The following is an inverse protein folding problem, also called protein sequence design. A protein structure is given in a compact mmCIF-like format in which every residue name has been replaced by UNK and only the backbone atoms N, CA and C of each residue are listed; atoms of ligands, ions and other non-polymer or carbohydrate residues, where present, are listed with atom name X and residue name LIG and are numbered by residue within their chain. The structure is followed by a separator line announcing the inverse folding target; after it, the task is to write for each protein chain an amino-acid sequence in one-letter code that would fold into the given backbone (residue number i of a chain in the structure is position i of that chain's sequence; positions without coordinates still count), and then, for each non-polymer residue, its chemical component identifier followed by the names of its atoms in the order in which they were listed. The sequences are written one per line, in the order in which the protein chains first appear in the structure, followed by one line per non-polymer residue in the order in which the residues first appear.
data_IF_279284218485
#
_entry.id   IF_279284218485
#
_cell.length_a   1.000
_cell.length_b   1.000
_cell.length_c   1.000
_cell.angle_alpha   90.00
_cell.angle_beta   90.00
_cell.angle_gamma   90.00
#
_symmetry.space_group_name_H-M   'P 1'
#
loop_
_entity.id
_entity.type
_entity.pdbx_description
1 polymer ?
#
# COMPACT_ATOMS: atom_id res chain seq x y z
N UNK A 1 -2.35 -4.41 -27.45
CA UNK A 1 -1.67 -5.10 -25.90
C UNK A 1 -0.18 -5.18 -25.85
N UNK A 2 0.41 -5.11 -27.32
CA UNK A 2 1.70 -5.36 -27.14
C UNK A 2 2.32 -3.85 -26.20
N UNK A 3 1.74 -2.25 -26.80
CA UNK A 3 2.01 -0.92 -26.12
C UNK A 3 1.79 -1.09 -25.00
N UNK A 4 0.73 -1.29 -24.29
CA UNK A 4 1.00 -1.17 -22.67
C UNK A 4 1.61 -2.42 -22.37
N UNK A 5 2.24 -3.51 -23.02
CA UNK A 5 3.10 -4.32 -21.80
C UNK A 5 4.41 -3.96 -22.25
N UNK A 6 4.85 -3.03 -23.69
CA UNK A 6 5.70 -2.47 -23.64
C UNK A 6 6.16 -1.27 -23.02
N UNK A 7 5.37 -0.54 -22.51
CA UNK A 7 4.97 1.08 -21.80
C UNK A 7 5.44 0.21 -20.46
N UNK A 8 4.83 -0.86 -20.06
CA UNK A 8 4.76 -1.22 -18.77
C UNK A 8 6.50 -1.78 -18.58
N UNK A 9 6.66 -2.77 -19.30
CA UNK A 9 8.47 -3.32 -19.28
C UNK A 9 9.62 -2.22 -19.13
N UNK A 10 9.30 -0.98 -20.18
CA UNK A 10 9.83 -0.12 -19.97
C UNK A 10 10.13 0.62 -19.37
N UNK A 11 8.60 1.05 -18.71
CA UNK A 11 8.54 2.49 -17.79
C UNK A 11 8.94 1.52 -16.07
N UNK A 12 8.11 0.41 -15.70
CA UNK A 12 8.08 0.28 -14.45
C UNK A 12 9.13 -1.33 -14.43
N UNK A 13 9.03 -2.57 -14.84
CA UNK A 13 9.61 -3.63 -14.66
C UNK A 13 11.36 -3.84 -15.22
N UNK A 14 11.71 -3.10 -15.93
CA UNK A 14 12.99 -2.83 -16.41
C UNK A 14 13.85 -1.83 -15.40
N UNK A 15 13.28 -0.58 -15.02
CA UNK A 15 13.83 0.45 -14.28
C UNK A 15 13.90 -0.19 -12.57
N UNK A 16 12.93 -1.02 -11.99
CA UNK A 16 12.78 -1.72 -10.91
C UNK A 16 13.65 -2.57 -10.75
N UNK A 17 14.13 -3.61 -11.99
CA UNK A 17 14.68 -4.72 -11.58
C UNK A 17 16.24 -3.76 -11.84
N UNK A 18 16.52 -3.19 -12.30
CA UNK A 18 18.09 -2.72 -12.47
C UNK A 18 18.26 -1.81 -11.32
N UNK A 19 17.51 -1.14 -10.63
CA UNK A 19 17.64 -0.35 -9.46
C UNK A 19 18.12 -1.29 -8.28
N UNK A 20 17.06 -2.22 -8.27
CA UNK A 20 17.71 -3.84 -7.37
C UNK A 20 18.83 -4.28 -7.23
N UNK A 21 19.00 -4.52 -8.54
CA UNK A 21 20.79 -4.93 -9.10
C UNK A 21 21.77 -3.99 -8.73
N UNK A 22 21.33 -2.66 -9.25
CA UNK A 22 22.46 -2.04 -8.84
C UNK A 22 22.25 -1.54 -7.20
N UNK A 23 21.19 -1.72 -6.63
CA UNK A 23 21.69 -1.50 -4.90
C UNK A 23 22.26 -2.78 -4.57
N UNK A 24 21.61 -4.18 -5.01
CA UNK A 24 22.72 -5.20 -4.63
C UNK A 24 24.30 -5.49 -5.00
N UNK A 25 24.44 -5.01 -5.55
CA UNK A 25 26.23 -4.61 -5.98
C UNK A 25 26.50 -3.89 -5.36
N UNK A 26 25.92 -2.48 -5.13
CA UNK A 26 26.91 -1.53 -3.88
C UNK A 26 26.09 -0.94 -2.65
N UNK A 27 25.82 -2.18 -2.14
CA UNK A 27 24.61 -2.44 -0.69
C UNK A 27 26.23 -3.26 -0.22
N UNK A 28 26.86 -3.26 1.21
CA UNK A 28 27.96 -3.90 1.96
C UNK A 28 27.06 -4.98 2.20
N UNK A 29 28.34 -6.20 1.44
CA UNK A 29 27.66 -7.64 1.91
C UNK A 29 26.81 -8.18 0.60
N UNK A 30 26.24 -7.45 -0.31
CA UNK A 30 25.32 -7.94 -1.50
C UNK A 30 23.99 -8.70 -0.76
N UNK A 31 23.60 -8.12 0.05
CA UNK A 31 22.81 -8.70 0.77
C UNK A 31 21.50 -8.60 0.13
N UNK A 32 20.48 -9.59 -0.61
CA UNK A 32 19.17 -9.09 -1.30
C UNK A 32 17.86 -7.95 -0.57
N UNK A 33 17.85 -8.95 0.69
CA UNK A 33 16.53 -8.20 1.50
C UNK A 33 17.31 -6.70 2.19
N UNK A 34 18.29 -6.39 2.43
CA UNK A 34 18.68 -4.88 2.10
C UNK A 34 18.67 -4.20 1.05
N UNK A 35 18.50 -4.39 -0.74
CA UNK A 35 18.63 -4.51 -1.54
C UNK A 35 16.87 -4.17 -1.70
N UNK A 36 16.13 -5.12 -1.33
CA UNK A 36 14.78 -5.01 -1.13
C UNK A 36 14.19 -3.48 -0.27
N UNK A 37 14.38 -3.42 0.51
CA UNK A 37 14.07 -2.53 1.64
C UNK A 37 14.80 -1.32 1.40
N UNK A 38 15.83 -1.46 0.95
CA UNK A 38 15.99 0.61 0.08
C UNK A 38 15.17 0.55 -1.36
N UNK A 39 15.04 -0.39 -2.18
CA UNK A 39 14.12 0.07 -2.94
C UNK A 39 13.02 0.42 -3.01
N UNK A 40 12.36 -0.49 -1.54
CA UNK A 40 11.09 0.25 -0.99
C UNK A 40 10.87 1.29 -0.50
N UNK A 41 12.29 2.16 0.31
CA UNK A 41 11.95 2.78 0.86
C UNK A 41 12.37 4.02 -0.40
N UNK A 42 12.92 4.03 -1.35
CA UNK A 42 13.27 4.95 -2.70
C UNK A 42 11.93 5.22 -3.41
N UNK A 43 10.96 4.37 -3.48
CA UNK A 43 9.93 3.76 -4.30
C UNK A 43 8.88 4.83 -3.59
N UNK A 44 9.03 4.49 -2.04
CA UNK A 44 7.95 5.22 -0.78
C UNK A 44 8.43 6.75 -1.09
N UNK A 45 9.58 7.00 -1.11
CA UNK A 45 10.02 8.79 -1.24
C UNK A 45 9.82 9.40 -2.54
N UNK A 46 9.57 8.89 -3.49
CA UNK A 46 9.28 9.24 -4.98
C UNK A 46 7.80 9.35 -4.68
N UNK A 47 7.17 8.69 -4.52
CA UNK A 47 5.71 8.42 -4.10
C UNK A 47 5.51 9.09 -2.71
N UNK A 48 5.60 9.85 -2.05
CA UNK A 48 5.89 10.58 -1.28
C UNK A 48 4.45 11.66 -1.00
N UNK A 49 4.81 12.95 -2.27
CA UNK A 49 3.44 13.47 -1.61
C UNK A 49 2.27 13.07 -2.54
N UNK A 50 1.97 12.03 -3.15
CA UNK A 50 1.03 11.31 -3.67
C UNK A 50 -0.02 10.64 -2.30
N UNK A 51 1.03 10.03 -1.89
CA UNK A 51 0.48 9.05 -0.41
C UNK A 51 0.24 10.12 0.20
N UNK A 52 1.07 11.24 0.73
CA UNK A 52 0.79 11.95 1.67
C UNK A 52 -0.86 12.58 1.58
N UNK A 53 -0.81 13.40 0.07
CA UNK A 53 -2.47 13.72 -0.30
C UNK A 53 -3.45 12.68 -0.31
N UNK A 54 -3.39 11.54 0.04
CA UNK A 54 -4.21 10.29 -0.29
C UNK A 54 -4.37 10.06 1.25
N UNK A 55 -3.66 9.66 2.61
CA UNK A 55 -3.81 9.96 3.84
C UNK A 55 -4.43 11.35 4.34
N UNK A 56 -3.99 12.34 4.05
CA UNK A 56 -5.38 13.63 4.14
C UNK A 56 -6.88 13.55 4.12
N UNK A 57 -6.88 12.95 2.81
CA UNK A 57 -8.09 12.48 2.21
C UNK A 57 -8.70 11.71 2.90
N UNK A 58 -8.20 10.42 3.01
CA UNK A 58 -9.12 9.20 4.09
C UNK A 58 -8.87 9.98 5.35
N UNK A 59 -8.08 10.40 5.98
CA UNK A 59 -8.17 11.55 7.22
C UNK A 59 -9.45 12.43 7.35
N UNK A 60 -9.93 12.90 6.65
CA UNK A 60 -10.80 14.37 6.15
C UNK A 60 -12.23 13.44 6.17
N UNK A 61 -12.10 12.54 5.30
CA UNK A 61 -13.20 11.52 5.09
C UNK A 61 -13.60 10.50 6.64
N UNK A 62 -13.14 10.52 7.11
CA UNK A 62 -12.72 9.17 8.69
C UNK A 62 -13.67 10.37 9.61
N UNK A 63 -13.11 12.14 9.19
CA UNK A 63 -13.43 12.91 10.44
C UNK A 63 -15.36 12.87 9.78
N UNK A 64 -15.88 12.89 8.72
CA UNK A 64 -16.70 13.36 8.17
C UNK A 64 -17.96 12.03 8.32
N UNK A 65 -17.21 10.80 8.78
CA UNK A 65 -18.28 9.58 9.37
C UNK A 65 -19.15 10.08 10.19
N UNK A 66 -19.33 10.85 10.80
CA UNK A 66 -20.61 11.01 11.84
C UNK A 66 -21.54 11.79 11.04
N UNK A 67 -21.17 12.87 10.24
CA UNK A 67 -22.06 13.07 9.09
C UNK A 67 -22.48 12.96 7.58
N UNK A 68 -21.99 11.51 8.19
CA UNK A 68 -22.10 10.89 6.52
C UNK A 68 -23.22 10.13 6.97
N UNK A 69 -23.01 9.62 8.07
CA UNK A 69 -23.90 8.21 8.84
C UNK A 69 -25.42 9.28 9.48
N UNK A 70 -24.95 10.45 9.94
CA UNK A 70 -26.44 11.53 9.81
C UNK A 70 -27.26 11.67 8.58
N UNK A 71 -26.36 11.76 7.33
CA UNK A 71 -27.44 11.60 6.03
C UNK A 71 -27.99 10.58 5.54
N UNK A 72 -26.83 9.35 5.72
CA UNK A 72 -27.31 8.17 5.45
C UNK A 72 -28.65 7.81 6.20
N UNK A 73 -28.69 7.55 7.66
CA UNK A 73 -30.07 7.77 8.61
C UNK A 73 -31.55 8.29 7.82
N UNK A 74 -30.97 10.19 7.72
CA UNK A 74 -31.68 10.99 7.76
C UNK A 74 -32.89 10.45 5.96
N UNK A 75 -32.09 9.64 4.68
CA UNK A 75 -32.67 9.66 4.00
C UNK A 75 -32.33 8.20 3.46
N UNK A 76 -32.34 7.33 4.26
CA UNK A 76 -32.99 6.02 4.51
C UNK A 76 -33.31 4.81 3.31
N UNK A 77 -34.59 5.89 2.77
CA UNK A 77 -35.95 5.27 2.01
C UNK A 77 -35.44 6.15 0.69
N UNK A 78 -35.09 6.94 0.47
CA UNK A 78 -34.30 8.22 -0.38
C UNK A 78 -32.78 7.86 -1.19
N UNK A 79 -32.66 6.88 -1.95
CA UNK A 79 -30.90 6.74 -2.66
C UNK A 79 -30.39 7.96 -3.25
N UNK A 80 -31.53 8.49 -4.40
CA UNK A 80 -31.33 9.57 -4.93
C UNK A 80 -30.93 10.91 -3.55
N UNK A 81 -31.38 11.27 -2.93
CA UNK A 81 -31.22 12.57 -2.09
C UNK A 81 -30.43 11.88 -1.17
N UNK A 82 -30.28 10.96 -0.85
CA UNK A 82 -29.04 10.60 -0.26
C UNK A 82 -27.56 10.48 -0.62
N UNK A 83 -27.64 10.24 -2.20
CA UNK A 83 -26.13 10.46 -2.98
C UNK A 83 -26.21 11.83 -2.76
N UNK A 84 -27.31 12.56 -3.36
CA UNK A 84 -27.04 14.20 -3.77
C UNK A 84 -26.35 14.93 -2.46
N UNK A 85 -27.39 14.86 -0.95
CA UNK A 85 -26.58 15.31 -0.19
C UNK A 85 -25.26 14.94 0.91
N UNK A 86 -24.75 13.58 0.03
CA UNK A 86 -23.35 13.25 0.61
C UNK A 86 -22.37 13.66 -0.32
N UNK A 87 -23.19 14.14 -1.83
CA UNK A 87 -22.11 14.71 -2.39
C UNK A 87 -21.80 15.98 -1.59
N UNK A 88 -23.36 16.89 -1.68
CA UNK A 88 -22.86 18.14 -1.30
C UNK A 88 -22.29 18.17 0.16
N UNK A 89 -22.33 17.12 0.73
CA UNK A 89 -21.46 17.53 1.95
C UNK A 89 -20.14 17.59 1.62
N UNK A 90 -19.16 16.82 0.69
CA UNK A 90 -17.87 16.45 0.24
C UNK A 90 -17.66 17.36 -0.51
N UNK A 91 -18.70 18.27 -1.44
CA UNK A 91 -18.05 19.76 -1.84
C UNK A 91 -17.94 20.86 -0.93
N UNK A 92 -18.94 20.77 0.20
CA UNK A 92 -18.64 21.91 1.29
C UNK A 92 -17.64 21.87 1.69
N UNK A 93 -17.28 20.69 2.59
CA UNK A 93 -16.26 20.92 2.83
C UNK A 93 -14.78 20.51 2.13
N UNK A 94 -14.96 20.36 0.70
CA UNK A 94 -13.73 20.62 -0.25
C UNK A 94 -12.96 19.05 0.21
N UNK A 95 -13.83 18.29 0.13
CA UNK A 95 -12.83 16.78 0.31
C UNK A 95 -13.34 15.70 -0.97
N UNK A 96 -12.30 15.47 -1.47
CA UNK A 96 -12.36 14.71 -2.79
C UNK A 96 -12.50 12.94 -2.10
N UNK A 97 -13.36 12.47 -2.60
CA UNK A 97 -13.81 11.08 -1.90
C UNK A 97 -13.02 10.27 -2.80
N UNK A 98 -12.71 10.34 -3.95
CA UNK A 98 -11.60 9.30 -4.93
C UNK A 98 -10.06 9.73 -4.32
N UNK A 99 -9.80 10.29 -3.34
CA UNK A 99 -8.51 10.75 -2.64
C UNK A 99 -7.94 9.37 -2.02
N UNK A 100 -9.01 8.85 -1.28
CA UNK A 100 -8.30 7.54 -0.97
C UNK A 100 -8.10 6.34 -1.48
N UNK A 101 -9.02 6.21 -2.64
CA UNK A 101 -8.42 4.94 -3.58
C UNK A 101 -7.34 5.10 -4.60
N UNK A 102 -6.77 6.08 -5.07
CA UNK A 102 -5.69 6.63 -5.32
C UNK A 102 -4.41 6.08 -5.40
N UNK A 103 -3.81 5.63 -4.00
CA UNK A 103 -2.70 4.77 -4.12
C UNK A 103 -3.41 3.49 -4.29
N UNK A 104 -3.97 2.88 -4.32
CA UNK A 104 -4.46 1.36 -4.68
C UNK A 104 -3.87 1.18 -6.30
N UNK A 105 -4.63 2.39 -6.83
CA UNK A 105 -4.23 2.14 -8.51
C UNK A 105 -3.48 2.32 -8.82
N UNK A 106 -2.19 2.94 -8.31
CA UNK A 106 -0.85 3.11 -8.67
C UNK A 106 -0.33 2.38 -7.79
N UNK A 107 -0.52 2.00 -6.55
CA UNK A 107 0.26 0.43 -6.29
C UNK A 107 0.03 -0.86 -6.92
N UNK A 108 -0.66 -1.07 -6.94
CA UNK A 108 -1.02 -2.51 -8.22
C UNK A 108 -0.15 -2.35 -9.59
N UNK A 109 0.15 -1.60 -10.86
CA UNK A 109 1.14 -1.64 -11.63
C UNK A 109 2.43 -1.64 -10.63
N UNK A 110 2.68 -1.48 -9.70
CA UNK A 110 4.15 -1.55 -9.12
C UNK A 110 4.13 -3.07 -8.36
N UNK A 111 3.44 -3.25 -7.63
CA UNK A 111 3.44 -4.57 -7.40
C UNK A 111 3.09 -5.71 -8.19
N UNK A 112 2.95 -5.65 -9.21
CA UNK A 112 2.87 -6.24 -10.25
C UNK A 112 4.46 -6.55 -11.21
N UNK A 113 4.75 -5.19 -11.09
CA UNK A 113 6.39 -5.06 -11.51
C UNK A 113 7.57 -6.06 -10.11
N UNK A 114 7.08 -5.29 -9.16
CA UNK A 114 7.72 -6.09 -8.27
C UNK A 114 7.91 -7.77 -8.37
N UNK A 115 6.31 -8.04 -8.05
CA UNK A 115 6.58 -9.43 -8.21
C UNK A 115 7.60 -10.22 -9.69
N UNK A 116 7.20 -9.87 -10.54
CA UNK A 116 8.20 -9.73 -11.87
C UNK A 116 9.73 -9.84 -11.35
N UNK A 117 9.75 -8.94 -10.99
CA UNK A 117 11.04 -8.43 -10.48
C UNK A 117 11.64 -9.35 -9.79
N UNK A 118 10.95 -9.90 -8.04
CA UNK A 118 11.97 -10.66 -7.46
C UNK A 118 11.64 -11.96 -8.35
N UNK A 119 10.40 -12.61 -9.21
CA UNK A 119 10.24 -13.84 -9.41
C UNK A 119 11.39 -14.10 -10.90
N UNK A 120 10.97 -13.46 -11.59
CA UNK A 120 11.74 -13.61 -12.80
C UNK A 120 13.53 -12.75 -13.07
N UNK A 121 13.25 -11.64 -12.13
CA UNK A 121 14.76 -11.32 -11.62
C UNK A 121 15.52 -11.75 -11.36
N UNK A 122 15.47 -12.93 -10.87
CA UNK A 122 16.10 -14.03 -10.48
C UNK A 122 17.08 -14.81 -11.07
N UNK A 123 16.78 -15.25 -12.34
CA UNK A 123 16.67 -15.88 -13.56
C UNK A 123 17.90 -15.54 -13.77
N UNK A 124 18.90 -16.23 -14.57
CA UNK A 124 20.13 -15.78 -15.80
C UNK A 124 19.50 -15.05 -16.37
N UNK A 125 18.23 -15.84 -17.11
CA UNK A 125 18.08 -15.05 -18.85
C UNK A 125 17.30 -13.44 -18.06
N UNK A 126 17.46 -12.74 -17.06
CA UNK A 126 16.82 -11.67 -16.56
C UNK A 126 18.14 -10.61 -16.94
N UNK A 127 19.39 -11.09 -16.56
CA UNK A 127 20.28 -10.30 -16.78
C UNK A 127 20.85 -9.36 -18.46
N UNK A 128 19.90 -10.31 -19.42
CA UNK A 128 19.59 -9.47 -20.44
C UNK A 128 19.50 -8.18 -20.39
N UNK A 129 18.68 -8.25 -19.37
CA UNK A 129 17.88 -6.71 -19.40
C UNK A 129 18.29 -5.69 -18.77
N UNK A 130 19.88 -5.68 -18.32
CA UNK A 130 20.72 -4.83 -17.74
C UNK A 130 20.59 -3.77 -18.41
N UNK A 131 20.72 -2.57 -17.68
CA UNK A 131 21.55 -1.26 -18.58
C UNK A 131 22.75 -1.59 -18.63
N UNK A 132 23.55 -1.07 -20.04
CA UNK A 132 24.75 -0.92 -19.73
C UNK A 132 25.84 -0.48 -18.35
N UNK A 133 25.30 0.45 -17.94
CA UNK A 133 25.95 1.08 -16.74
C UNK A 133 25.44 0.39 -15.40
N UNK A 134 24.85 -1.07 -15.37
CA UNK A 134 24.99 -2.03 -14.35
C UNK A 134 25.22 -3.24 -14.57
N UNK A 135 26.55 -3.61 -13.43
CA UNK A 135 27.56 -4.46 -13.36
C UNK A 135 26.43 -6.00 -13.57
N UNK A 136 26.68 -6.64 -14.08
CA UNK A 136 26.33 -8.18 -13.59
C UNK A 136 26.61 -9.20 -12.72
N UNK A 137 25.78 -8.63 -11.92
CA UNK A 137 25.95 -10.18 -10.71
C UNK A 137 26.47 -11.34 -10.76
N UNK A 138 26.05 -11.69 -12.07
CA UNK A 138 26.22 -13.29 -12.41
C UNK A 138 24.77 -14.11 -11.26
N UNK A 139 24.83 -14.67 -10.40
CA UNK A 139 23.95 -15.79 -9.87
C UNK A 139 23.85 -14.13 -8.60
N UNK A 140 22.37 -14.44 -8.30
CA UNK A 140 21.94 -13.68 -7.43
C UNK A 140 21.60 -14.61 -6.20
N UNK A 141 22.00 -14.38 -5.09
CA UNK A 141 21.83 -15.23 -3.74
C UNK A 141 20.47 -14.12 -3.16
N UNK A 142 19.21 -14.67 -3.23
CA UNK A 142 18.18 -13.95 -2.42
C UNK A 142 17.91 -14.10 -1.13
N UNK A 143 18.85 -14.10 -0.49
CA UNK A 143 18.91 -14.61 0.94
C UNK A 143 18.79 -12.81 2.01
N UNK A 144 18.28 -12.98 2.95
CA UNK A 144 18.02 -11.79 3.94
C UNK A 144 19.07 -11.85 5.12
N UNK A 145 19.47 -11.05 5.48
CA UNK A 145 20.61 -11.11 6.68
C UNK A 145 21.16 -12.33 7.07
N UNK A 146 21.38 -13.44 5.74
CA UNK A 146 21.98 -14.91 6.08
C UNK A 146 20.69 -15.42 6.81
N UNK A 147 19.72 -15.34 7.24
CA UNK A 147 18.99 -15.67 7.68
C UNK A 147 17.54 -16.23 7.33
N UNK A 148 16.69 -15.19 6.28
CA UNK A 148 15.97 -15.72 5.27
C UNK A 148 16.14 -16.01 4.19
N UNK A 149 15.62 -17.06 3.35
CA UNK A 149 15.37 -17.00 1.78
C UNK A 149 14.63 -16.33 1.41
N UNK A 150 14.53 -15.37 0.27
CA UNK A 150 13.28 -14.50 -0.15
C UNK A 150 12.90 -14.69 -1.43
N UNK A 151 13.72 -15.92 -1.99
CA UNK A 151 13.08 -16.22 -3.39
C UNK A 151 11.58 -17.55 -3.31
N UNK A 152 11.70 -17.77 -1.78
CA UNK A 152 10.82 -19.02 -1.88
C UNK A 152 9.89 -18.54 -0.80
N UNK A 153 8.45 -19.13 -0.73
CA UNK A 153 7.50 -18.56 -0.19
C UNK A 153 7.75 -19.23 1.36
N UNK A 154 7.36 -17.73 2.13
CA UNK A 154 7.79 -17.92 3.56
C UNK A 154 6.10 -17.30 4.79
N UNK A 155 5.78 -18.42 5.32
CA UNK A 155 4.12 -18.21 6.21
C UNK A 155 4.51 -17.02 7.32
N UNK A 156 5.69 -17.21 7.84
CA UNK A 156 6.15 -16.16 8.99
C UNK A 156 6.11 -14.82 8.03
N UNK A 157 7.16 -14.45 7.10
CA UNK A 157 6.86 -13.21 6.43
C UNK A 157 5.59 -13.06 6.06
N UNK A 158 4.86 -13.25 5.61
CA UNK A 158 3.30 -13.46 5.04
C UNK A 158 2.24 -12.46 6.17
N UNK A 159 2.73 -13.80 7.75
CA UNK A 159 1.83 -13.25 9.05
C UNK A 159 2.21 -12.14 9.16
N UNK A 160 3.42 -11.61 9.11
CA UNK A 160 4.35 -10.41 9.84
C UNK A 160 3.67 -9.09 8.85
N UNK A 161 3.70 -9.21 7.31
CA UNK A 161 3.10 -8.44 6.45
C UNK A 161 1.74 -8.50 7.40
N UNK A 162 0.75 -9.76 7.39
CA UNK A 162 -0.64 -8.97 7.59
C UNK A 162 -0.03 -8.17 9.11
N UNK A 163 0.53 -8.70 9.99
CA UNK A 163 0.27 -8.15 11.41
C UNK A 163 0.84 -6.55 11.25
N UNK A 164 1.38 -6.27 10.41
CA UNK A 164 2.09 -4.79 10.63
C UNK A 164 0.74 -3.95 9.51
N UNK A 165 0.38 -4.46 8.65
CA UNK A 165 -0.83 -3.76 7.58
C UNK A 165 -1.91 -3.32 8.69
N UNK A 166 -2.30 -4.45 9.53
CA UNK A 166 -3.67 -4.51 10.84
C UNK A 166 -3.23 -3.38 11.73
N UNK A 167 -1.72 -3.15 12.15
CA UNK A 167 -1.91 -2.10 12.86
C UNK A 167 -1.70 -0.71 11.53
N UNK A 168 -1.29 -0.68 10.61
CA UNK A 168 -1.25 0.46 9.86
C UNK A 168 -2.49 1.03 9.35
N UNK A 169 -3.76 -0.12 9.33
CA UNK A 169 -4.75 0.26 9.23
C UNK A 169 -5.78 0.77 10.40
N UNK A 170 -5.50 0.34 11.65
CA UNK A 170 -5.53 0.33 12.92
C UNK A 170 -5.53 2.02 13.16
N UNK A 171 -4.40 2.19 12.69
CA UNK A 171 -4.64 3.87 12.90
C UNK A 171 -5.13 5.04 12.05
N UNK A 172 -5.64 4.43 11.34
CA UNK A 172 -7.19 5.31 10.11
C UNK A 172 -7.96 5.49 10.42
N UNK A 173 -8.75 4.58 11.68
CA UNK A 173 -9.77 4.34 12.25
C UNK A 173 -10.23 5.18 12.83
N UNK A 174 -11.22 6.48 12.63
CA UNK A 174 -11.98 7.07 13.75
C UNK A 174 -11.95 6.59 15.02
N UNK A 175 -11.74 7.05 16.11
CA UNK A 175 -12.48 7.21 17.05
C UNK A 175 -13.92 7.31 17.39
N UNK A 176 -14.81 7.25 16.46
CA UNK A 176 -16.07 7.10 16.35
C UNK A 176 -16.79 6.49 18.02
N UNK A 177 -17.57 7.33 18.47
CA UNK A 177 -18.31 7.14 19.66
C UNK A 177 -19.55 5.86 19.18
N UNK A 178 -19.52 5.00 20.02
CA UNK A 178 -20.37 3.33 19.71
C UNK A 178 -21.27 3.41 19.06
N UNK A 179 -22.05 3.36 17.78
CA UNK A 179 -23.57 2.88 17.34
C UNK A 179 -24.38 2.88 18.33
N UNK A 180 -25.66 3.47 18.18
CA UNK A 180 -26.62 3.08 19.61
C UNK A 180 -27.37 1.98 18.70
N UNK A 181 -27.26 0.89 20.13
CA UNK A 181 -27.99 -0.90 19.24
C UNK A 181 -28.97 -0.31 18.59
N UNK A 182 -29.38 -1.17 17.42
CA UNK A 182 -30.37 -0.88 16.50
C UNK A 182 -30.54 -0.43 15.33
N UNK A 183 -29.89 0.35 14.87
CA UNK A 183 -29.66 0.82 13.71
C UNK A 183 -28.82 0.14 12.51
N UNK A 184 -29.78 -0.50 11.50
CA UNK A 184 -28.76 -0.78 10.48
C UNK A 184 -28.45 -0.33 9.20
N UNK A 185 -28.96 0.81 9.16
CA UNK A 185 -28.23 2.17 8.24
C UNK A 185 -26.49 2.69 8.76
N UNK A 186 -26.00 2.43 9.92
CA UNK A 186 -24.49 2.73 9.98
C UNK A 186 -23.83 1.23 9.69
N UNK A 187 -24.71 0.30 8.87
CA UNK A 187 -23.94 -1.21 8.86
C UNK A 187 -22.92 -0.77 7.42
N UNK A 188 -23.38 -0.19 6.39
CA UNK A 188 -22.58 -0.14 5.32
C UNK A 188 -20.86 0.38 5.51
N UNK A 189 -20.89 1.50 6.42
CA UNK A 189 -19.70 2.29 6.64
C UNK A 189 -18.75 1.65 7.22
N UNK A 190 -19.45 1.06 8.59
CA UNK A 190 -19.21 0.30 10.02
C UNK A 190 -18.72 -1.48 9.04
N UNK A 191 -19.36 -1.92 8.29
CA UNK A 191 -18.58 -3.00 7.43
C UNK A 191 -17.42 -2.82 6.62
N UNK A 192 -17.65 -1.27 5.89
CA UNK A 192 -16.12 -1.03 5.00
C UNK A 192 -15.04 -0.76 5.97
N UNK A 193 -15.26 -0.45 7.03
CA UNK A 193 -14.32 -0.02 8.33
C UNK A 193 -13.22 -1.56 8.53
N UNK A 194 -14.36 -2.53 8.94
CA UNK A 194 -14.36 -3.75 9.26
C UNK A 194 -13.37 -4.30 8.75
N UNK A 195 -13.87 -4.35 7.20
CA UNK A 195 -13.14 -5.10 6.07
C UNK A 195 -12.03 -4.55 5.71
N UNK A 196 -11.95 -2.95 5.64
CA UNK A 196 -10.23 -2.28 6.16
C UNK A 196 -9.15 -3.02 6.89
N UNK A 197 -9.58 -3.26 7.95
CA UNK A 197 -9.16 -3.53 9.57
C UNK A 197 -8.46 -4.67 9.22
N UNK A 198 -9.68 -6.06 8.66
CA UNK A 198 -9.57 -7.46 9.54
C UNK A 198 -9.58 -8.37 8.28
N UNK A 199 -10.37 -8.12 7.32
CA UNK A 199 -10.15 -8.41 5.73
C UNK A 199 -9.30 -8.66 4.99
N UNK A 200 -8.60 -7.19 4.86
CA UNK A 200 -7.72 -7.00 4.01
C UNK A 200 -6.16 -7.19 4.96
N UNK A 201 -5.82 -7.30 6.04
CA UNK A 201 -4.68 -8.13 6.46
C UNK A 201 -4.64 -9.43 6.33
N UNK A 202 -5.82 -10.11 6.61
CA UNK A 202 -5.98 -11.77 6.16
C UNK A 202 -5.56 -12.18 5.45
N UNK A 203 -6.40 -11.22 3.91
CA UNK A 203 -6.38 -11.66 2.44
C UNK A 203 -4.85 -11.24 2.05
N UNK A 204 -4.77 -10.62 2.69
CA UNK A 204 -3.13 -10.28 2.00
C UNK A 204 -2.27 -11.35 2.59
N UNK A 205 -1.99 -12.13 3.90
CA UNK A 205 -1.81 -13.17 4.64
C UNK A 205 -1.69 -14.25 3.43
N UNK A 206 -3.20 -14.55 3.23
CA UNK A 206 -3.53 -15.25 1.85
C UNK A 206 -3.44 -15.43 1.19
N UNK A 207 -3.08 -14.55 0.29
CA UNK A 207 -2.05 -14.10 -1.15
C UNK A 207 -0.23 -14.38 -0.84
N UNK A 208 -0.01 -13.68 0.07
CA UNK A 208 1.93 -13.94 0.53
C UNK A 208 2.25 -14.89 0.82
N UNK A 209 1.67 -15.86 1.38
CA UNK A 209 1.84 -17.01 1.75
C UNK A 209 2.46 -17.98 0.28
N UNK A 210 2.20 -17.60 -0.39
CA UNK A 210 2.49 -18.61 -2.24
C UNK A 210 3.34 -18.06 -2.80
N UNK A 211 3.93 -16.41 -2.73
CA UNK A 211 4.80 -15.79 -3.34
C UNK A 211 6.27 -15.60 -2.86
N UNK A 212 6.84 -15.44 -3.23
CA UNK A 212 8.38 -15.24 -2.76
C UNK A 212 8.41 -14.34 -1.23
N UNK A 213 8.82 -14.65 -0.61
CA UNK A 213 9.26 -14.05 0.97
C UNK A 213 9.25 -12.42 0.56
N UNK A 214 10.48 -11.84 -0.41
CA UNK A 214 10.82 -10.51 -1.23
C UNK A 214 9.46 -9.66 -1.24
N UNK A 215 8.75 -10.52 -1.30
CA UNK A 215 7.08 -9.54 -1.88
C UNK A 215 6.57 -9.15 -0.29
N UNK A 216 6.46 -9.80 0.40
CA UNK A 216 6.12 -9.75 1.62
C UNK A 216 7.15 -8.89 3.12
N UNK A 217 8.33 -8.65 2.48
CA UNK A 217 9.27 -8.19 3.09
C UNK A 217 8.97 -6.48 2.43
N UNK A 218 8.75 -6.43 0.66
CA UNK A 218 8.31 -5.56 0.30
C UNK A 218 7.10 -4.33 1.21
N UNK A 219 6.16 -5.21 1.34
CA UNK A 219 4.74 -5.36 2.33
C UNK A 219 5.29 -4.90 3.17
N UNK A 220 5.88 -5.29 4.33
CA UNK A 220 6.23 -4.93 5.38
C UNK A 220 7.18 -3.69 5.62
N UNK A 221 7.78 -3.48 5.02
CA UNK A 221 8.49 -2.15 4.40
C UNK A 221 7.85 -0.59 4.08
N UNK A 222 6.77 -0.95 3.29
CA UNK A 222 5.54 -0.16 2.70
C UNK A 222 4.40 -0.04 4.22
N UNK A 223 4.42 -0.67 4.75
CA UNK A 223 3.69 -0.45 6.00
C UNK A 223 3.54 -0.04 7.26
N UNK A 224 5.25 0.10 7.41
CA UNK A 224 6.34 0.41 8.22
C UNK A 224 6.38 2.05 7.57
N UNK A 225 6.43 2.46 6.68
CA UNK A 225 6.60 4.14 6.00
C UNK A 225 5.38 4.19 6.50
N UNK A 226 4.22 3.78 5.76
CA UNK A 226 3.09 4.18 5.97
C UNK A 226 2.83 4.66 7.23
N UNK A 227 2.95 3.66 8.24
CA UNK A 227 2.56 4.19 9.86
C UNK A 227 3.46 5.55 10.32
N UNK A 228 4.69 5.26 9.54
CA UNK A 228 5.59 6.61 9.72
C UNK A 228 4.90 7.80 9.31
N UNK A 229 4.32 7.51 7.67
CA UNK A 229 3.64 8.92 7.36
C UNK A 229 2.56 9.16 7.91
N UNK A 230 1.91 8.25 8.53
CA UNK A 230 0.60 8.73 8.70
C UNK A 230 0.30 9.38 10.39
N UNK A 231 1.54 8.71 11.02
CA UNK A 231 1.82 9.29 12.33
C UNK A 231 2.39 11.00 12.34
N UNK A 232 3.35 11.53 11.47
CA UNK A 232 3.67 12.88 11.02
C UNK A 232 2.48 13.41 10.76
N UNK A 233 2.01 12.94 9.58
CA UNK A 233 0.80 13.91 8.90
C UNK A 233 0.07 13.86 10.37
N UNK A 234 -0.64 13.09 10.91
CA UNK A 234 -2.09 13.39 11.96
C UNK A 234 -1.34 14.20 13.18
N UNK A 235 0.31 14.27 13.38
CA UNK A 235 0.62 15.06 14.53
C UNK A 235 0.53 16.60 13.68
N UNK A 236 0.61 16.77 12.69
CA UNK A 236 0.58 18.20 11.99
C UNK A 236 -0.83 18.92 11.88
N UNK A 237 -1.57 17.59 11.55
CA UNK A 237 -3.09 18.13 12.08
C UNK A 237 -3.68 18.51 13.19
N UNK A 238 -2.99 18.35 13.83
CA UNK A 238 -3.41 18.23 16.03
C UNK A 238 -2.91 19.72 16.14
N UNK A 239 -1.92 19.69 15.49
CA UNK A 239 -1.29 21.11 15.63
C UNK A 239 -1.65 22.76 15.40
N UNK A 240 -2.52 22.61 13.96
CA UNK A 240 -3.42 23.61 13.62
C UNK A 240 -4.89 23.78 13.98
N UNK A 241 -5.21 24.62 14.93
CA UNK A 241 -6.29 25.09 15.42
C UNK A 241 -7.30 25.50 14.24
N UNK A 242 -8.18 24.94 13.84
CA UNK A 242 -9.24 25.67 12.92
C UNK A 242 -9.16 27.49 13.97
#
# INVERSE_FOLDING_TARGET
MELLINIFNTVLYQPLFNALILLYEYLPGRDFGIAVVVLTVVIRLVLYPLMAQSIKSQKALSELQPKIQEIQQKYKDNREQQSKEMMGLYQKEKINPFGGCLPLLIQLPILIALYRVFWQGLQPEAMSLLYNFVPNPGTINPTFLGLVNLGEASLASAVLAGIVQFFQSKMMIPKTKKPKLGDKTSQFSDMMQKQMLYFFPIFTVFILWRLPAAIALYWVVTALFSIGQQYLIFKKTYAQPN
#
